data_IF_505329634938
#
_entry.id   IF_505329634938
#
_cell.length_a   1.000
_cell.length_b   1.000
_cell.length_c   1.000
_cell.angle_alpha   90.00
_cell.angle_beta   90.00
_cell.angle_gamma   90.00
#
_symmetry.space_group_name_H-M   'P 1'
#
loop_
_entity.id
_entity.type
_entity.pdbx_description
1 polymer ?
#
# COMPACT_ATOMS: atom_id res chain seq x y z
N UNK A 1 20.45 -13.35 -12.83
CA UNK A 1 19.80 -12.24 -12.32
C UNK A 1 18.70 -12.32 -12.01
N UNK A 2 18.26 -11.71 -10.40
CA UNK A 2 16.87 -11.30 -10.07
C UNK A 2 16.02 -10.64 -11.07
N UNK A 3 14.70 -10.82 -10.12
CA UNK A 3 13.49 -9.49 -9.88
C UNK A 3 13.49 -8.81 -9.13
N UNK A 4 13.40 -7.84 -9.22
CA UNK A 4 13.06 -6.88 -8.02
C UNK A 4 12.00 -7.82 -7.11
N UNK A 5 12.50 -8.23 -5.70
CA UNK A 5 11.32 -8.25 -4.62
C UNK A 5 11.44 -7.51 -3.09
N UNK A 6 11.46 -6.53 -3.31
CA UNK A 6 11.06 -4.94 -2.13
C UNK A 6 10.66 -4.25 -2.85
N UNK A 7 9.72 -3.91 -2.05
CA UNK A 7 9.19 -2.01 -2.77
C UNK A 7 9.22 -1.45 -1.83
N UNK A 8 10.39 -0.87 -1.08
CA UNK A 8 10.82 0.43 0.02
C UNK A 8 9.75 1.96 -0.43
N UNK A 9 9.16 2.08 0.81
CA UNK A 9 8.65 3.60 1.02
C UNK A 9 9.21 4.37 1.61
N UNK A 10 9.46 5.39 2.04
CA UNK A 10 9.81 6.28 2.43
C UNK A 10 8.60 6.73 2.97
N UNK A 11 8.96 6.61 4.78
CA UNK A 11 7.88 6.78 5.22
C UNK A 11 8.19 8.12 6.66
N UNK A 12 7.42 9.06 7.59
CA UNK A 12 7.76 9.91 8.74
C UNK A 12 7.63 8.88 9.60
N UNK A 13 6.58 8.11 10.56
CA UNK A 13 6.94 7.51 11.24
C UNK A 13 6.94 6.08 11.20
N UNK A 14 7.86 5.56 10.95
CA UNK A 14 7.46 4.02 10.30
C UNK A 14 6.59 2.70 11.67
N UNK A 15 6.26 3.19 12.81
CA UNK A 15 5.66 2.91 13.57
C UNK A 15 4.08 2.89 13.36
N UNK A 16 3.82 3.98 13.24
CA UNK A 16 2.75 5.01 12.92
C UNK A 16 2.39 4.24 11.20
N UNK A 17 2.80 4.11 10.31
CA UNK A 17 2.77 3.45 8.84
C UNK A 17 2.63 1.90 9.02
N UNK A 18 3.10 1.23 9.98
CA UNK A 18 2.98 0.12 10.34
C UNK A 18 1.94 -0.33 11.15
N UNK A 19 1.55 -0.07 11.78
CA UNK A 19 0.07 -0.18 12.50
C UNK A 19 -0.98 -0.41 11.34
N UNK A 20 -0.87 1.25 10.47
CA UNK A 20 -1.63 1.52 9.29
C UNK A 20 -1.72 -0.19 8.21
N UNK A 21 -0.61 -0.33 7.85
CA UNK A 21 -0.28 -1.39 6.92
C UNK A 21 -0.85 -2.99 7.92
N UNK A 22 -0.30 -3.06 8.84
CA UNK A 22 -0.55 -4.41 9.54
C UNK A 22 -2.56 -4.08 9.64
N UNK A 23 -3.10 -3.22 10.06
CA UNK A 23 -4.54 -3.49 9.85
C UNK A 23 -5.36 -3.65 8.50
N UNK A 24 -4.47 -3.13 7.38
CA UNK A 24 -4.66 -3.18 5.86
C UNK A 24 -4.82 -4.50 5.08
N UNK A 25 -4.16 -4.68 5.64
CA UNK A 25 -3.25 -6.04 5.07
C UNK A 25 -3.85 -7.34 5.88
N UNK A 26 -3.72 -7.16 7.22
CA UNK A 26 -4.34 -8.27 7.87
C UNK A 26 -3.28 -9.08 8.45
N UNK A 27 -2.21 -8.47 8.62
CA UNK A 27 -0.50 -8.79 8.83
C UNK A 27 0.17 -8.89 9.58
N UNK A 28 0.98 -9.43 10.29
CA UNK A 28 1.85 -8.71 10.91
C UNK A 28 3.79 -8.60 10.39
N UNK A 29 4.21 -7.46 10.79
CA UNK A 29 5.49 -7.22 10.20
C UNK A 29 6.61 -8.65 10.57
N UNK A 30 7.01 -8.80 9.51
CA UNK A 30 8.67 -10.00 9.85
C UNK A 30 9.30 -9.14 10.48
N UNK A 31 9.77 -7.84 10.40
CA UNK A 31 11.34 -7.25 11.27
C UNK A 31 10.38 -5.56 11.65
N UNK A 32 11.16 -5.27 12.63
CA UNK A 32 10.45 -4.27 13.02
C UNK A 32 11.47 -3.99 14.08
N UNK A 33 12.18 -2.33 13.57
CA UNK A 33 12.90 -1.38 14.29
C UNK A 33 12.36 -0.32 14.24
N UNK A 34 13.13 1.06 14.94
CA UNK A 34 13.41 2.23 15.30
C UNK A 34 12.46 2.78 14.05
N UNK A 35 13.68 2.57 13.40
CA UNK A 35 13.55 3.43 11.55
C UNK A 35 13.20 2.81 10.44
N UNK A 36 12.85 1.09 10.87
CA UNK A 36 12.82 0.31 9.64
C UNK A 36 11.55 -0.55 10.15
N UNK A 37 10.56 -0.85 9.40
CA UNK A 37 9.83 -2.30 9.64
C UNK A 37 9.12 -3.31 7.79
N UNK A 38 9.22 -3.78 7.98
CA UNK A 38 9.26 -4.89 7.07
C UNK A 38 7.86 -5.81 6.78
N UNK A 39 7.20 -5.94 5.82
CA UNK A 39 6.01 -7.31 5.74
C UNK A 39 6.26 -7.70 4.96
N UNK A 40 5.62 -8.92 4.59
CA UNK A 40 5.89 -9.68 3.63
C UNK A 40 4.53 -10.09 2.56
N UNK A 41 4.54 -9.44 1.25
CA UNK A 41 3.02 -9.68 0.23
C UNK A 41 3.05 -10.58 -0.62
N UNK A 42 3.83 -11.33 -0.67
CA UNK A 42 3.73 -12.75 -1.31
C UNK A 42 4.99 -13.37 -1.09
N UNK A 43 5.36 -14.75 -1.45
CA UNK A 43 6.48 -15.54 -1.51
C UNK A 43 7.99 -14.34 -1.73
N UNK A 44 7.46 -13.81 -2.81
CA UNK A 44 9.00 -13.53 -3.45
C UNK A 44 8.50 -12.23 -3.51
N UNK A 45 7.84 -11.16 -2.46
CA UNK A 45 7.37 -9.75 -2.51
C UNK A 45 7.41 -9.10 -1.24
N UNK A 46 8.19 -8.32 -0.55
CA UNK A 46 8.38 -7.51 0.37
C UNK A 46 8.32 -5.86 0.34
N UNK A 47 7.64 -6.09 1.89
CA UNK A 47 7.02 -3.98 2.03
C UNK A 47 8.49 -3.76 3.07
N UNK A 48 9.12 -2.78 2.20
CA UNK A 48 9.85 -2.23 3.54
C UNK A 48 9.30 -0.51 3.90
N UNK A 49 9.15 -0.28 4.70
CA UNK A 49 8.70 1.48 5.35
C UNK A 49 9.92 1.81 6.08
N UNK A 50 10.68 2.47 5.58
CA UNK A 50 12.06 2.92 6.18
C UNK A 50 11.60 4.87 6.36
N UNK A 51 12.48 4.87 7.66
CA UNK A 51 12.07 6.28 7.63
C UNK A 51 12.97 7.22 6.98
N UNK A 52 12.02 8.03 6.56
CA UNK A 52 12.50 9.04 5.19
C UNK A 52 14.01 9.81 6.28
N UNK A 53 14.23 10.44 6.95
CA UNK A 53 14.82 10.95 7.46
C UNK A 53 16.15 10.51 7.73
N UNK A 54 16.17 9.27 7.34
CA UNK A 54 17.18 7.76 7.86
C UNK A 54 17.77 7.35 6.03
N UNK A 55 17.31 7.93 5.38
CA UNK A 55 17.33 7.58 3.59
C UNK A 55 18.40 8.08 3.20
N UNK A 56 19.39 7.67 3.04
CA UNK A 56 20.66 7.93 1.90
C UNK A 56 20.78 7.42 0.44
N UNK A 57 20.86 8.53 -0.31
CA UNK A 57 21.01 9.94 -0.27
C UNK A 57 19.68 10.20 0.17
N UNK A 58 19.49 11.64 0.61
CA UNK A 58 18.46 12.31 1.34
C UNK A 58 17.01 12.01 0.01
N UNK A 59 16.12 11.56 -0.14
CA UNK A 59 14.88 11.97 -0.63
C UNK A 59 14.63 12.88 -1.44
N UNK A 60 13.76 13.06 -2.12
CA UNK A 60 13.28 14.37 -2.59
C UNK A 60 11.98 14.80 -2.62
N UNK A 61 11.04 14.41 -3.28
CA UNK A 61 9.92 14.70 -3.20
C UNK A 61 8.73 13.88 -3.01
N UNK A 62 7.32 14.14 -3.30
CA UNK A 62 5.98 13.75 -2.49
C UNK A 62 5.83 12.21 -2.75
N UNK A 63 5.15 11.28 -2.23
CA UNK A 63 4.39 10.27 -2.19
C UNK A 63 3.67 9.65 -3.79
N UNK A 64 3.08 11.01 -3.87
CA UNK A 64 2.24 10.45 -5.23
C UNK A 64 2.29 10.29 -6.53
N UNK A 65 3.88 9.84 -6.48
CA UNK A 65 4.13 9.48 -7.84
C UNK A 65 3.87 8.49 -8.34
N UNK A 66 3.66 7.28 -7.73
CA UNK A 66 2.99 5.70 -8.10
C UNK A 66 2.06 5.22 -6.94
N UNK A 67 1.68 3.94 -7.54
CA UNK A 67 0.96 3.68 -6.84
C UNK A 67 1.14 1.48 -6.30
N UNK A 68 0.47 1.24 -5.70
CA UNK A 68 1.06 -0.27 -5.16
C UNK A 68 -0.63 -0.50 -5.28
N UNK A 69 -0.88 -1.71 -6.53
CA UNK A 69 -1.92 -2.46 -7.03
C UNK A 69 -2.27 -3.67 -6.54
N UNK A 70 -3.19 -4.35 -6.28
CA UNK A 70 -3.72 -4.98 -6.21
C UNK A 70 -4.88 -5.21 -7.25
N UNK A 71 -4.79 -6.72 -7.98
CA UNK A 71 -6.04 -7.09 -8.45
C UNK A 71 -6.46 -8.33 -7.95
N UNK A 72 -8.10 -8.10 -7.95
CA UNK A 72 -8.97 -8.88 -7.67
C UNK A 72 -10.17 -9.53 -8.63
N UNK A 73 -11.01 -10.71 -8.64
CA UNK A 73 -11.05 -11.36 -9.38
C UNK A 73 -12.62 -10.76 -9.70
N UNK A 74 -13.52 -9.99 -9.13
CA UNK A 74 -14.44 -9.52 -9.41
C UNK A 74 -15.04 -8.33 -8.86
N UNK A 75 -15.94 -7.96 -9.55
CA UNK A 75 -16.01 -6.15 -9.42
C UNK A 75 -16.81 -6.14 -7.82
N UNK A 76 -17.79 -7.61 -7.41
CA UNK A 76 -18.23 -7.38 -5.87
C UNK A 76 -17.07 -7.09 -4.76
N UNK A 77 -16.00 -7.42 -5.13
CA UNK A 77 -14.78 -7.53 -4.48
C UNK A 77 -14.27 -6.25 -4.35
N UNK A 78 -14.12 -5.60 -4.96
CA UNK A 78 -13.94 -3.96 -5.24
C UNK A 78 -14.77 -3.14 -4.22
N UNK A 79 -15.47 -3.49 -4.31
CA UNK A 79 -17.11 -2.96 -3.28
C UNK A 79 -16.45 -3.17 -1.75
N UNK A 80 -16.97 -4.54 -1.79
CA UNK A 80 -16.33 -5.18 -0.50
C UNK A 80 -15.05 -4.28 0.07
N UNK A 81 -14.18 -4.77 -0.31
CA UNK A 81 -12.91 -4.33 0.01
C UNK A 81 -12.83 -2.68 -0.04
N UNK A 82 -13.55 -2.05 -0.69
CA UNK A 82 -13.82 -0.84 -0.27
C UNK A 82 -14.43 -0.31 1.21
N UNK A 83 -15.57 -0.86 1.23
CA UNK A 83 -15.95 -1.19 2.48
C UNK A 83 -15.36 -1.44 3.38
N UNK A 84 -14.41 -2.48 3.48
CA UNK A 84 -13.96 -2.70 4.49
C UNK A 84 -12.98 -1.57 5.00
N UNK A 85 -11.61 -1.30 4.14
CA UNK A 85 -10.91 -0.07 3.98
C UNK A 85 -11.16 1.31 4.76
N UNK A 86 -12.47 2.03 4.36
CA UNK A 86 -13.08 2.61 4.62
C UNK A 86 -13.61 2.08 6.79
N UNK A 87 -13.65 0.73 7.02
CA UNK A 87 -13.75 0.41 8.55
C UNK A 87 -12.59 0.75 9.48
N UNK A 88 -12.02 -0.24 8.54
CA UNK A 88 -10.28 0.41 8.76
C UNK A 88 -9.75 1.61 9.24
N UNK A 89 -10.32 2.46 8.95
CA UNK A 89 -10.05 4.32 8.77
C UNK A 89 -8.98 4.39 7.31
N UNK A 90 -8.64 3.71 6.44
CA UNK A 90 -8.24 4.55 5.27
C UNK A 90 -8.65 5.20 5.02
N UNK A 91 -7.86 6.45 4.60
CA UNK A 91 -8.47 7.68 3.25
C UNK A 91 -8.75 7.16 1.98
N UNK A 92 -10.04 7.04 1.39
CA UNK A 92 -10.44 6.88 0.37
C UNK A 92 -10.16 8.45 -0.57
N UNK A 93 -9.15 8.03 -1.75
CA UNK A 93 -9.10 9.02 -2.87
C UNK A 93 -10.00 8.69 -3.97
N UNK A 94 -10.56 8.03 -4.24
CA UNK A 94 -11.86 7.21 -5.54
C UNK A 94 -12.55 6.23 -4.69
N UNK A 95 -13.60 6.49 -4.75
CA UNK A 95 -15.00 5.47 -4.41
C UNK A 95 -14.79 4.40 -5.38
N UNK A 96 -15.44 3.51 -5.69
CA UNK A 96 -15.13 2.46 -6.82
C UNK A 96 -15.75 3.07 -8.15
N UNK A 97 -15.31 2.64 -8.74
CA UNK A 97 -15.41 3.67 -10.06
C UNK A 97 -15.03 2.63 -11.51
N UNK A 98 -16.05 2.96 -12.36
CA UNK A 98 -15.62 2.08 -13.70
C UNK A 98 -14.97 3.08 -14.48
N UNK A 99 -13.40 1.96 -14.86
CA UNK A 99 -12.46 3.32 -16.11
C UNK A 99 -11.99 2.42 -16.95
N UNK A 100 -11.43 2.60 -17.75
CA UNK A 100 -10.81 1.93 -18.92
C UNK A 100 -10.14 0.79 -18.72
N UNK A 101 -9.44 0.47 -17.52
CA UNK A 101 -8.98 -1.25 -17.29
C UNK A 101 -9.82 -1.72 -16.47
N UNK A 102 -10.58 -1.25 -15.72
CA UNK A 102 -11.80 -2.23 -14.89
C UNK A 102 -12.82 -1.45 -13.58
N UNK A 103 -13.05 -2.16 -12.82
CA UNK A 103 -13.81 -1.47 -11.70
C UNK A 103 -12.60 -1.09 -10.70
N UNK A 104 -12.61 -0.17 -10.16
CA UNK A 104 -11.35 0.51 -9.25
C UNK A 104 -12.17 1.43 -7.93
N UNK A 105 -11.40 1.25 -6.56
CA UNK A 105 -11.32 2.13 -6.25
C UNK A 105 -9.39 2.47 -5.49
N UNK A 106 -9.11 3.31 -5.05
CA UNK A 106 -8.04 4.52 -4.43
C UNK A 106 -8.08 4.70 -2.92
N UNK A 107 -6.71 3.93 -2.30
CA UNK A 107 -6.97 4.75 -1.38
C UNK A 107 -5.54 5.66 -0.61
N UNK A 108 -5.48 5.77 0.13
CA UNK A 108 -4.07 6.94 0.76
C UNK A 108 -3.52 5.89 2.10
N UNK A 109 -2.13 5.90 2.35
CA UNK A 109 -1.80 5.70 3.07
C UNK A 109 -1.16 7.08 4.42
N UNK A 110 -0.90 6.73 5.38
CA UNK A 110 -0.51 7.66 6.33
C UNK A 110 0.13 9.10 5.24
N UNK A 111 1.30 8.54 4.89
CA UNK A 111 2.32 9.18 4.55
C UNK A 111 1.95 9.94 2.57
N UNK A 112 0.77 9.45 2.40
CA UNK A 112 0.11 10.00 0.85
C UNK A 112 -0.05 9.06 -0.22
N UNK A 113 1.04 7.53 0.04
CA UNK A 113 1.36 6.69 -0.83
C UNK A 113 -0.14 6.36 -1.35
N UNK A 114 -0.17 6.04 -2.51
CA UNK A 114 -1.43 5.60 -3.10
C UNK A 114 -1.45 4.22 -3.35
N UNK A 115 -2.73 3.18 -2.96
CA UNK A 115 -2.80 1.99 -3.10
C UNK A 115 -4.12 1.73 -3.68
N UNK A 116 -4.16 0.95 -4.84
CA UNK A 116 -5.44 0.78 -5.71
C UNK A 116 -5.54 -0.62 -5.62
N UNK A 117 -7.05 -0.21 -5.45
CA UNK A 117 -7.49 -2.34 -5.96
C UNK A 117 -8.42 -2.11 -7.42
N UNK A 118 -8.37 -2.77 -8.19
CA UNK A 118 -9.15 -2.97 -9.15
C UNK A 118 -9.43 -4.79 -9.64
N UNK A 119 -10.26 -5.19 -10.31
CA UNK A 119 -11.16 -5.99 -11.05
C UNK A 119 -10.51 -5.49 -12.68
N UNK A 120 -9.69 -6.01 -13.59
CA UNK A 120 -9.36 -6.08 -14.49
C UNK A 120 -10.87 -6.36 -15.27
N UNK A 121 -11.11 -5.26 -16.68
CA UNK A 121 -12.43 -5.37 -17.37
C UNK A 121 -12.05 -6.79 -18.11
N UNK A 122 -13.08 -6.92 -18.96
CA UNK A 122 -13.20 -8.39 -19.48
C UNK A 122 -12.41 -8.63 -20.84
#
# INVERSE_FOLDING_TARGET
MGLPHFILLYVDEPQASAEFYARLLDRKPLDSSSNFVMFELSPDLRLGLWARRDVEPAPGSAADTGELAMAVATNEEVEALCADRKRKGAAILQEPATMDFGRTFLVADPDGHRLRVFCPAP
#
